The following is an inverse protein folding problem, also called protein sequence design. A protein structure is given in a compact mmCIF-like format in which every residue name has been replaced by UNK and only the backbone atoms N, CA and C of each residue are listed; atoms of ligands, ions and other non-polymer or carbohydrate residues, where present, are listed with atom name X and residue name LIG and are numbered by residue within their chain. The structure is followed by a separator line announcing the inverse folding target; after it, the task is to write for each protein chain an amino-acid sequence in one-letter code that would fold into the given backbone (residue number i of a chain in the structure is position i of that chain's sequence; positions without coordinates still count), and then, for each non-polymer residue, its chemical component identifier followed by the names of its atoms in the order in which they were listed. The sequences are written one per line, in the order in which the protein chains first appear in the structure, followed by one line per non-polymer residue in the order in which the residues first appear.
data_IF_753318848455
#
_entry.id   IF_753318848455
#
_cell.length_a   1.000
_cell.length_b   1.000
_cell.length_c   1.000
_cell.angle_alpha   90.00
_cell.angle_beta   90.00
_cell.angle_gamma   90.00
#
_symmetry.space_group_name_H-M   'P 1'
#
loop_
_entity.id
_entity.type
_entity.pdbx_description
1 polymer ?
#
# COMPACT_ATOMS: atom_id res chain seq x y z
N UNK A 1 44.97 -3.48 -42.31
CA UNK A 1 43.97 -2.59 -42.02
C UNK A 1 42.93 -3.20 -41.02
N UNK A 2 42.73 -2.29 -39.76
CA UNK A 2 41.86 -3.24 -38.67
C UNK A 2 40.43 -3.27 -38.74
N UNK A 3 39.32 -3.82 -38.57
CA UNK A 3 37.68 -3.51 -38.54
C UNK A 3 37.70 -3.40 -37.19
N UNK A 4 37.03 -2.04 -37.15
CA UNK A 4 36.79 -1.64 -35.80
C UNK A 4 34.95 -2.59 -35.76
N UNK A 5 34.79 -3.17 -34.55
CA UNK A 5 34.24 -4.11 -33.60
C UNK A 5 33.35 -2.62 -33.36
N UNK A 6 31.72 -2.39 -33.73
CA UNK A 6 30.86 -1.61 -33.23
C UNK A 6 30.11 -2.17 -31.68
N UNK A 7 30.80 -1.97 -30.80
CA UNK A 7 30.44 -2.17 -29.23
C UNK A 7 29.00 -1.69 -29.23
N UNK A 8 27.35 -2.32 -29.53
CA UNK A 8 26.39 -1.64 -29.07
C UNK A 8 26.28 -1.59 -27.51
N UNK A 9 26.19 -0.57 -26.91
CA UNK A 9 25.81 -0.40 -25.73
C UNK A 9 24.35 -0.48 -25.64
N UNK A 10 24.09 -1.86 -25.15
CA UNK A 10 22.97 -1.78 -24.32
C UNK A 10 22.53 -1.09 -23.15
N UNK A 11 22.24 -0.27 -22.89
CA UNK A 11 21.54 0.75 -21.48
C UNK A 11 20.20 0.32 -22.22
N UNK A 12 19.51 -0.40 -21.22
CA UNK A 12 18.44 -0.90 -21.05
C UNK A 12 18.24 -1.13 -19.62
N UNK A 13 17.39 -0.42 -18.65
CA UNK A 13 16.63 -0.60 -17.37
C UNK A 13 17.54 -1.27 -16.81
N UNK A 14 18.30 -0.47 -15.61
CA UNK A 14 18.84 -1.36 -14.26
C UNK A 14 17.72 -0.09 -13.70
N UNK A 15 16.37 -0.57 -13.49
CA UNK A 15 16.08 -0.58 -12.37
C UNK A 15 17.06 -0.15 -11.38
N UNK A 16 17.24 0.74 -10.80
CA UNK A 16 18.09 0.73 -9.22
C UNK A 16 16.79 0.59 -8.59
N UNK A 17 17.55 -0.19 -7.76
CA UNK A 17 16.37 -0.47 -6.45
C UNK A 17 16.84 0.78 -5.50
N UNK A 18 15.59 1.54 -5.36
CA UNK A 18 15.61 2.83 -4.16
C UNK A 18 15.47 1.16 -3.30
N UNK A 19 16.66 1.80 -2.51
CA UNK A 19 16.47 0.99 -0.72
C UNK A 19 15.53 1.66 -0.46
N UNK A 20 14.73 0.96 -0.79
CA UNK A 20 12.71 1.39 -0.25
C UNK A 20 12.68 0.42 1.40
N UNK A 21 13.22 1.34 2.09
CA UNK A 21 13.07 1.04 3.66
C UNK A 21 11.30 1.72 3.78
N UNK A 22 10.47 0.10 4.25
CA UNK A 22 9.05 0.25 4.55
C UNK A 22 8.26 0.72 3.73
N UNK A 23 8.13 0.37 2.44
CA UNK A 23 6.40 0.33 2.52
C UNK A 23 5.66 -0.65 2.89
N UNK A 24 5.10 -0.55 3.71
CA UNK A 24 3.93 -1.62 4.63
C UNK A 24 2.84 -1.81 3.46
N UNK A 25 2.48 -0.48 2.93
CA UNK A 25 1.18 -1.05 2.24
C UNK A 25 1.09 -0.84 0.36
N UNK A 26 0.58 -1.33 -0.14
CA UNK A 26 0.09 -0.68 -1.50
C UNK A 26 -0.76 -0.17 -1.89
N UNK A 27 -1.51 1.27 -2.24
CA UNK A 27 -3.11 1.39 -2.80
C UNK A 27 -3.43 1.32 -4.28
N UNK A 28 -4.40 0.77 -4.25
CA UNK A 28 -4.69 0.83 -5.92
C UNK A 28 -6.16 1.67 -5.71
N UNK A 29 -6.07 2.83 -6.41
CA UNK A 29 -6.74 4.14 -6.29
C UNK A 29 -7.90 4.13 -7.81
N UNK A 30 -7.64 3.11 -8.62
CA UNK A 30 -7.84 3.50 -10.06
C UNK A 30 -9.53 3.36 -10.36
N UNK A 31 -10.00 2.40 -9.68
CA UNK A 31 -11.56 2.71 -9.30
C UNK A 31 -11.86 3.07 -7.95
N UNK A 32 -12.16 4.36 -7.51
CA UNK A 32 -12.87 5.53 -5.94
C UNK A 32 -13.79 4.03 -5.68
N UNK A 33 -14.43 2.96 -6.32
CA UNK A 33 -15.74 2.70 -5.97
C UNK A 33 -15.08 1.67 -5.59
N UNK A 34 -13.96 1.10 -5.79
CA UNK A 34 -13.53 -0.07 -5.17
C UNK A 34 -11.49 0.16 -4.79
N UNK A 35 -11.32 1.18 -4.07
CA UNK A 35 -9.97 0.95 -3.55
C UNK A 35 -9.49 0.03 -2.82
N UNK A 36 -8.37 -0.62 -3.59
CA UNK A 36 -7.36 -1.82 -2.50
C UNK A 36 -6.20 -1.46 -2.29
N UNK A 37 -6.12 -1.52 -0.87
CA UNK A 37 -5.38 -1.43 0.38
C UNK A 37 -4.39 -2.95 0.30
N UNK A 38 -3.01 -3.37 -0.10
CA UNK A 38 -2.60 -4.45 0.38
C UNK A 38 -1.19 -4.39 0.49
N UNK A 39 -1.06 -5.35 1.85
CA UNK A 39 -0.35 -5.56 2.84
C UNK A 39 1.10 -6.35 1.58
N UNK A 40 2.38 -5.41 1.95
CA UNK A 40 3.59 -5.47 1.20
C UNK A 40 4.25 -6.97 1.71
N UNK A 41 4.28 -7.37 3.43
CA UNK A 41 4.65 -8.50 3.90
C UNK A 41 6.15 -7.37 4.96
N UNK A 42 6.44 -6.41 4.29
CA UNK A 42 7.42 -5.83 4.98
C UNK A 42 7.63 -5.79 6.71
N UNK A 43 8.47 -5.55 6.83
CA UNK A 43 8.45 -5.25 8.69
C UNK A 43 8.91 -3.77 8.59
N UNK A 44 7.98 -3.56 9.91
CA UNK A 44 7.92 -2.04 10.21
C UNK A 44 9.47 -1.45 10.35
N UNK A 45 9.43 -0.01 10.87
CA UNK A 45 10.74 0.45 10.80
C UNK A 45 10.81 0.75 12.39
N UNK A 46 10.27 0.08 13.34
CA UNK A 46 9.92 0.93 14.58
C UNK A 46 9.27 -0.38 15.12
N UNK A 47 9.45 -1.15 16.52
CA UNK A 47 8.61 -1.29 17.49
C UNK A 47 6.99 -0.53 17.56
N UNK A 48 5.77 -1.33 18.08
CA UNK A 48 4.78 -0.29 17.90
C UNK A 48 4.50 -1.09 19.39
N UNK A 49 3.63 0.15 20.09
CA UNK A 49 2.67 -0.57 21.52
C UNK A 49 2.04 -1.66 21.42
N UNK A 50 1.27 -2.35 21.97
CA UNK A 50 -0.09 -3.04 22.07
C UNK A 50 -0.77 -2.03 22.59
N UNK A 51 -1.59 -1.81 21.69
CA UNK A 51 -2.52 -0.62 21.99
C UNK A 51 -4.31 -1.36 21.36
N UNK A 52 -5.05 -0.72 22.25
CA UNK A 52 -6.49 -1.39 21.52
C UNK A 52 -6.45 -0.94 19.87
N UNK A 53 -7.52 -2.08 19.61
CA UNK A 53 -7.53 -2.26 18.14
C UNK A 53 -8.67 -1.07 17.24
N UNK A 54 -9.58 -0.14 18.23
CA UNK A 54 -10.38 0.52 17.98
C UNK A 54 -9.27 2.01 17.80
N UNK A 55 -8.17 2.44 17.80
CA UNK A 55 -7.51 3.41 18.31
C UNK A 55 -7.37 3.33 16.67
N UNK A 56 -6.58 2.23 15.59
CA UNK A 56 -6.28 1.75 14.79
C UNK A 56 -5.24 2.12 14.24
N UNK A 57 -5.28 2.65 12.42
CA UNK A 57 -4.10 3.21 11.87
C UNK A 57 -3.96 4.14 11.38
N UNK A 58 -3.17 5.29 11.25
CA UNK A 58 -3.13 6.19 10.26
C UNK A 58 -2.64 6.20 9.07
N UNK A 59 -3.28 6.08 7.71
CA UNK A 59 -2.28 6.79 6.56
C UNK A 59 -2.34 8.40 6.25
N UNK A 60 -1.35 8.92 7.11
CA UNK A 60 -1.31 10.24 7.19
C UNK A 60 -1.35 11.14 5.99
N UNK A 61 -2.07 11.97 5.90
CA UNK A 61 -2.27 13.20 4.32
C UNK A 61 -2.94 12.17 3.62
N UNK A 62 -3.05 11.39 3.74
CA UNK A 62 -4.21 10.65 2.62
C UNK A 62 -4.91 10.90 1.58
N UNK A 63 -5.64 12.09 2.52
CA UNK A 63 -6.64 12.93 0.89
C UNK A 63 -6.11 13.99 0.78
N UNK A 64 -5.72 14.47 -0.31
CA UNK A 64 -5.31 16.01 -1.03
C UNK A 64 -5.19 17.03 -0.41
N UNK A 65 -6.56 16.99 -0.39
CA UNK A 65 -7.51 18.24 0.59
C UNK A 65 -8.78 17.66 1.83
N UNK A 66 -8.52 18.25 2.93
CA UNK A 66 -9.50 18.26 4.13
C UNK A 66 -10.85 17.71 3.53
N UNK A 67 -11.60 16.81 3.98
CA UNK A 67 -12.42 16.34 3.94
C UNK A 67 -13.79 17.66 4.68
N UNK A 68 -14.89 18.09 4.29
CA UNK A 68 -15.64 18.79 5.49
C UNK A 68 -16.37 18.04 6.62
N UNK A 69 -15.90 18.40 7.83
CA UNK A 69 -16.60 17.67 8.68
C UNK A 69 -16.34 16.18 9.08
N UNK A 70 -16.84 14.77 9.53
CA UNK A 70 -16.12 14.00 9.64
C UNK A 70 -16.89 12.58 9.05
N UNK A 71 -15.78 12.35 7.89
CA UNK A 71 -16.55 10.79 7.07
C UNK A 71 -15.87 9.70 7.90
N UNK A 72 -17.00 8.81 7.25
CA UNK A 72 -16.83 7.09 8.33
C UNK A 72 -17.52 6.37 7.06
N UNK A 73 -16.96 4.90 6.86
CA UNK A 73 -17.59 3.95 6.36
C UNK A 73 -17.33 2.48 6.54
N UNK A 74 -17.45 1.26 5.38
CA UNK A 74 -16.98 -0.11 5.92
C UNK A 74 -15.64 -0.09 5.09
N UNK A 75 -14.98 -0.91 5.71
CA UNK A 75 -13.81 -1.91 5.04
C UNK A 75 -14.20 -3.08 4.11
N UNK A 76 -14.62 -3.12 3.44
CA UNK A 76 -15.29 -4.23 2.63
C UNK A 76 -14.92 -4.94 1.57
N UNK A 77 -14.53 -6.11 1.24
CA UNK A 77 -14.12 -7.12 1.85
C UNK A 77 -12.73 -6.56 2.32
N UNK A 78 -12.20 -7.20 3.31
CA UNK A 78 -11.55 -6.90 4.48
C UNK A 78 -10.66 -8.39 4.72
N UNK A 79 -9.54 -8.53 5.00
CA UNK A 79 -8.64 -9.16 5.39
C UNK A 79 -7.61 -8.81 5.59
N UNK A 80 -7.57 -7.34 5.76
CA UNK A 80 -6.19 -6.47 6.15
C UNK A 80 -6.38 -6.50 7.55
N UNK A 81 -4.77 -6.69 8.11
CA UNK A 81 -4.77 -6.84 9.50
C UNK A 81 -3.46 -6.65 9.82
N UNK A 82 -2.97 -5.87 11.04
CA UNK A 82 -2.02 -6.37 11.77
C UNK A 82 -1.63 -7.81 11.49
N UNK A 83 -0.04 -7.65 11.48
CA UNK A 83 0.19 -9.47 11.02
C UNK A 83 0.42 -10.50 12.30
N UNK A 84 0.42 -9.75 14.04
CA UNK A 84 0.60 -10.55 14.80
C UNK A 84 -1.22 -10.74 15.64
N UNK A 85 -1.69 -10.23 15.11
CA UNK A 85 -3.24 -9.79 15.17
C UNK A 85 -4.02 -10.03 14.12
N UNK A 86 -3.90 -10.94 13.38
CA UNK A 86 -4.30 -11.41 11.80
C UNK A 86 -5.87 -11.92 11.94
N UNK A 87 -6.58 -12.28 13.01
CA UNK A 87 -7.40 -12.65 12.69
C UNK A 87 -8.96 -11.80 13.68
N UNK A 88 -8.20 -10.05 13.56
CA UNK A 88 -9.21 -9.02 13.71
C UNK A 88 -8.87 -8.45 12.61
N UNK A 89 -9.21 -8.39 11.30
CA UNK A 89 -9.18 -7.23 10.05
C UNK A 89 -9.70 -6.18 10.49
N UNK A 90 -8.94 -4.93 10.07
CA UNK A 90 -9.69 -3.55 9.58
C UNK A 90 -10.98 -3.51 9.32
N UNK A 91 -11.97 -3.31 9.77
CA UNK A 91 -13.62 -3.42 9.46
C UNK A 91 -14.35 -1.98 9.10
N UNK A 92 -13.63 -0.97 10.11
CA UNK A 92 -14.20 0.55 9.40
C UNK A 92 -13.21 1.28 9.20
N UNK A 93 -13.35 2.56 8.44
CA UNK A 93 -12.56 3.68 8.16
C UNK A 93 -13.42 5.09 8.81
N UNK A 94 -12.37 5.99 9.14
CA UNK A 94 -12.53 7.23 9.05
C UNK A 94 -11.70 8.60 8.90
N UNK A 95 -12.11 9.40 8.43
CA UNK A 95 -11.04 10.68 8.67
C UNK A 95 -10.56 11.11 10.14
N UNK A 96 -9.16 11.40 10.07
CA UNK A 96 -8.74 12.04 11.28
C UNK A 96 -8.02 12.95 10.92
N UNK A 97 -7.75 13.64 12.04
CA UNK A 97 -6.91 15.33 12.09
C UNK A 97 -6.04 15.36 12.73
N UNK A 98 -4.99 14.63 13.09
CA UNK A 98 -3.61 14.31 13.53
C UNK A 98 -2.67 15.33 12.51
N UNK A 99 -2.72 14.92 11.12
CA UNK A 99 -1.59 15.30 10.64
C UNK A 99 -2.13 16.78 9.79
N UNK A 100 -3.38 17.07 10.07
CA UNK A 100 -4.15 18.47 9.68
C UNK A 100 -5.46 18.32 9.75
N UNK A 101 -6.37 18.96 9.58
CA UNK A 101 -7.90 18.92 9.82
C UNK A 101 -8.73 18.08 8.47
N UNK A 102 -8.73 16.54 8.93
CA UNK A 102 -9.78 15.97 8.25
C UNK A 102 -9.00 15.43 6.88
N UNK A 103 -7.50 14.88 7.13
CA UNK A 103 -6.78 14.99 5.71
C UNK A 103 -6.13 13.35 6.17
N UNK A 104 -6.17 12.70 7.27
CA UNK A 104 -5.84 11.66 7.38
C UNK A 104 -7.14 10.83 7.47
N UNK A 105 -6.31 9.02 6.71
CA UNK A 105 -7.22 7.83 6.84
C UNK A 105 -7.47 7.03 8.21
N UNK A 106 -7.86 6.83 8.67
CA UNK A 106 -7.78 6.04 9.83
C UNK A 106 -8.56 4.46 9.47
N UNK A 107 -7.60 3.57 9.70
CA UNK A 107 -8.37 2.12 9.89
C UNK A 107 -8.30 1.30 11.10
N UNK A 108 -9.44 0.96 11.26
CA UNK A 108 -10.04 0.48 12.71
C UNK A 108 -10.52 -0.85 12.88
N UNK A 109 -10.16 -1.50 13.77
CA UNK A 109 -11.10 -2.68 14.14
C UNK A 109 -12.11 -2.18 15.15
N UNK A 110 -12.87 -3.80 15.71
CA UNK A 110 -14.10 -3.36 16.63
C UNK A 110 -13.28 -3.76 18.19
N UNK A 111 -14.13 -3.62 18.83
CA UNK A 111 -13.91 -3.84 20.34
C UNK A 111 -13.11 -5.07 20.39
N UNK A 112 -11.80 -5.66 21.73
CA UNK A 112 -11.55 -6.33 21.64
C UNK A 112 -10.35 -6.80 21.11
N UNK A 113 -10.23 -6.60 19.77
CA UNK A 113 -8.63 -6.53 18.90
C UNK A 113 -7.47 -5.69 19.58
N UNK A 114 -6.06 -6.13 19.55
CA UNK A 114 -5.21 -5.57 19.82
C UNK A 114 -4.41 -4.92 18.49
N UNK A 115 -3.30 -3.98 18.01
CA UNK A 115 -2.58 -3.55 17.18
C UNK A 115 -0.99 -3.39 17.84
N UNK A 116 -0.10 -4.37 17.28
CA UNK A 116 1.31 -4.23 17.85
C UNK A 116 1.94 -4.50 16.90
N UNK A 117 3.02 -3.99 17.19
CA UNK A 117 4.34 -4.19 15.56
C UNK A 117 5.42 -4.51 16.17
N UNK A 118 6.73 -5.54 15.73
CA UNK A 118 7.55 -5.89 15.64
C UNK A 118 8.33 -5.51 14.41
N UNK A 119 9.68 -4.94 14.64
CA UNK A 119 10.50 -4.91 13.07
C UNK A 119 11.07 -6.18 12.75
N UNK A 120 10.78 -7.62 13.64
CA UNK A 120 11.19 -8.83 12.83
C UNK A 120 10.09 -9.20 12.47
N UNK A 121 8.88 -9.02 12.23
CA UNK A 121 7.70 -9.87 11.64
C UNK A 121 7.64 -8.57 10.67
N UNK A 122 6.90 -9.08 10.02
CA UNK A 122 5.72 -8.28 8.56
C UNK A 122 5.03 -7.07 9.67
N UNK A 123 4.64 -5.56 8.97
CA UNK A 123 3.67 -4.90 9.65
C UNK A 123 2.11 -5.23 10.06
N UNK A 124 1.90 -6.01 8.23
CA UNK A 124 0.81 -6.08 7.94
C UNK A 124 0.74 -7.98 7.08
N UNK A 125 -0.92 -7.95 7.02
CA UNK A 125 -1.39 -9.00 5.97
C UNK A 125 -2.76 -8.78 5.80
N UNK A 126 -2.84 -9.36 4.75
CA UNK A 126 -3.86 -9.03 3.94
C UNK A 126 -4.21 -8.17 2.99
N UNK A 127 -5.60 -8.06 2.53
CA UNK A 127 -6.34 -6.55 1.36
C UNK A 127 -7.15 -6.62 2.14
N UNK A 128 -7.63 -5.39 2.19
CA UNK A 128 -9.00 -4.45 2.46
C UNK A 128 -9.24 -3.30 1.23
N UNK A 129 -10.54 -3.45 0.86
CA UNK A 129 -11.30 -2.35 -0.23
C UNK A 129 -12.22 -1.46 0.41
N UNK A 130 -12.08 -0.59 0.16
CA UNK A 130 -12.96 0.72 -0.07
C UNK A 130 -13.43 1.28 -0.75
N UNK A 131 -15.39 1.68 -0.46
CA UNK A 131 -15.67 2.45 -1.45
C UNK A 131 -15.41 4.09 -1.48
N UNK A 132 -14.56 4.83 -2.08
CA UNK A 132 -14.68 5.94 -1.84
C UNK A 132 -15.04 6.83 -2.95
N UNK A 133 -16.35 6.54 -3.55
CA UNK A 133 -17.33 7.31 -4.79
C UNK A 133 -17.40 8.43 -4.55
N UNK A 134 -18.16 8.79 -3.15
CA UNK A 134 -18.36 9.65 -2.83
C UNK A 134 -17.11 11.25 -2.19
N UNK A 135 -16.14 10.21 -2.57
CA UNK A 135 -14.42 11.08 -1.71
C UNK A 135 -13.48 11.16 -2.85
N UNK A 136 -13.70 10.84 -4.16
CA UNK A 136 -13.21 10.60 -5.93
C UNK A 136 -12.12 11.56 -5.70
N UNK A 137 -12.71 12.79 -5.46
CA UNK A 137 -11.99 14.12 -5.65
C UNK A 137 -11.14 14.55 -5.00
N UNK A 138 -10.99 13.35 -3.76
CA UNK A 138 -9.86 13.92 -2.46
C UNK A 138 -8.58 12.73 -2.65
N UNK A 139 -8.72 12.33 -3.10
CA UNK A 139 -7.70 10.01 -3.30
C UNK A 139 -7.03 11.40 -3.96
N UNK A 140 -5.35 10.88 -3.77
CA UNK A 140 -3.90 10.86 -4.07
C UNK A 140 -3.64 10.63 -5.26
N UNK A 141 -3.04 11.46 -6.14
CA UNK A 141 -2.74 10.54 -7.60
C UNK A 141 -1.62 9.20 -7.40
N UNK A 142 -1.63 8.80 -8.44
CA UNK A 142 -0.78 7.81 -8.42
C UNK A 142 0.95 8.09 -8.48
N UNK A 143 1.66 6.96 -7.88
CA UNK A 143 2.89 7.29 -7.42
C UNK A 143 3.13 8.37 -5.62
N UNK A 144 1.92 8.66 -5.43
CA UNK A 144 1.48 9.43 -4.02
C UNK A 144 2.06 8.55 -3.09
N UNK A 145 2.47 8.99 -2.24
CA UNK A 145 3.63 8.46 -0.51
C UNK A 145 3.01 9.19 0.47
N UNK A 146 2.84 8.39 1.76
CA UNK A 146 2.66 9.16 2.89
C UNK A 146 2.91 8.12 3.89
N UNK A 147 2.96 8.47 5.23
CA UNK A 147 3.19 7.76 6.44
C UNK A 147 2.50 6.92 7.10
N UNK A 148 2.39 6.04 7.38
CA UNK A 148 1.49 5.06 8.46
C UNK A 148 2.14 5.20 9.87
N UNK A 149 1.00 5.30 10.90
CA UNK A 149 1.41 5.39 12.01
C UNK A 149 0.50 4.29 13.36
N UNK A 150 0.58 4.41 14.00
CA UNK A 150 -0.45 3.34 14.92
C UNK A 150 -1.37 4.11 15.25
N UNK A 151 -1.99 5.03 14.97
CA UNK A 151 -3.55 5.41 15.32
C UNK A 151 -3.71 5.98 16.87
N UNK A 152 -2.71 5.64 17.94
CA UNK A 152 -3.27 6.14 19.12
C UNK A 152 -1.87 7.22 19.66
N UNK A 153 -2.37 8.33 18.72
CA UNK A 153 -2.01 9.69 19.04
C UNK A 153 -2.81 9.83 20.70
N UNK A 154 -2.46 10.23 21.76
CA UNK A 154 -3.57 10.48 22.82
C UNK A 154 -4.22 11.57 22.58
N UNK A 155 -5.85 11.84 22.46
CA UNK A 155 -6.92 11.97 23.73
C UNK A 155 -7.84 11.67 23.42
N UNK A 156 -8.17 10.91 24.47
CA UNK A 156 -9.57 11.10 25.16
C UNK A 156 -9.64 11.12 26.79
N UNK A 157 -9.10 10.18 27.10
CA UNK A 157 -9.51 10.09 28.30
C UNK A 157 -8.23 9.32 28.76
N UNK A 158 -6.49 9.19 28.61
CA UNK A 158 -5.15 9.16 28.63
C UNK A 158 -4.06 9.53 27.98
N UNK A 159 -2.79 9.41 28.82
CA UNK A 159 -1.31 9.76 28.76
C UNK A 159 -0.82 10.03 27.49
N UNK A 160 -0.97 11.42 26.90
CA UNK A 160 -0.79 11.47 25.55
C UNK A 160 0.93 10.48 25.39
N UNK A 161 0.66 10.03 24.28
CA UNK A 161 2.26 9.68 23.87
C UNK A 161 2.70 9.51 22.82
N UNK A 162 3.78 9.99 21.79
CA UNK A 162 3.89 10.45 20.53
C UNK A 162 3.48 8.87 19.76
N UNK A 163 3.00 9.46 18.24
CA UNK A 163 3.00 8.43 17.06
C UNK A 163 4.22 7.45 17.01
N UNK A 164 3.63 6.33 16.74
CA UNK A 164 5.07 5.57 16.25
C UNK A 164 4.85 5.90 14.49
N UNK A 165 5.89 6.30 13.87
CA UNK A 165 5.61 5.55 12.28
C UNK A 165 6.35 4.31 11.83
N UNK A 166 5.37 3.36 11.44
CA UNK A 166 6.13 2.55 11.18
C UNK A 166 6.17 2.20 9.83
N UNK A 167 6.29 3.29 9.15
CA UNK A 167 6.86 2.92 7.46
C UNK A 167 5.73 3.58 6.66
N UNK A 168 5.54 3.23 5.51
CA UNK A 168 5.13 4.42 4.25
C UNK A 168 4.15 3.34 3.51
N UNK A 169 2.99 4.24 3.09
CA UNK A 169 2.21 3.95 2.28
C UNK A 169 2.25 4.23 0.55
N UNK A 170 2.10 3.18 -0.44
CA UNK A 170 2.54 3.87 -1.63
C UNK A 170 1.04 3.95 -2.51
N UNK A 171 0.37 4.80 -3.15
CA UNK A 171 -0.25 4.48 -4.15
C UNK A 171 0.60 3.64 -5.60
N UNK A 172 -0.09 3.08 -5.79
CA UNK A 172 0.31 2.66 -7.22
C UNK A 172 -0.47 2.60 -8.37
N UNK A 173 -0.05 2.87 -9.78
CA UNK A 173 -1.01 2.81 -10.69
C UNK A 173 -1.28 1.23 -10.83
N UNK A 174 -2.32 1.30 -12.07
CA UNK A 174 -2.43 -0.37 -11.95
C UNK A 174 -1.48 -0.88 -12.58
N UNK A 175 -1.17 -2.15 -12.70
CA UNK A 175 -0.58 -3.13 -13.33
C UNK A 175 -0.65 -2.92 -14.83
N UNK A 176 0.02 -1.85 -15.55
CA UNK A 176 -0.80 -1.64 -16.96
C UNK A 176 -1.18 -2.86 -17.55
N UNK A 177 -2.40 -3.63 -18.07
CA UNK A 177 -2.70 -4.24 -18.71
C UNK A 177 -2.33 -4.59 -20.23
N UNK A 178 -1.54 -3.30 -20.91
CA UNK A 178 -0.94 -3.83 -21.64
C UNK A 178 0.34 -3.94 -21.20
N UNK A 179 0.99 -3.64 -19.77
CA UNK A 179 2.26 -4.54 -20.02
C UNK A 179 2.69 -6.00 -19.53
N UNK A 180 1.29 -6.40 -19.06
CA UNK A 180 1.06 -8.36 -19.13
C UNK A 180 0.55 -8.37 -20.42
N UNK A 181 -0.15 -7.85 -21.22
CA UNK A 181 -0.31 -7.94 -22.59
C UNK A 181 0.74 -8.35 -23.35
N UNK A 182 1.79 -7.07 -23.56
CA UNK A 182 2.95 -7.40 -24.26
C UNK A 182 4.08 -8.81 -23.71
N UNK A 183 4.07 -8.65 -22.73
CA UNK A 183 4.58 -10.17 -21.90
C UNK A 183 4.17 -11.23 -22.40
N UNK A 184 2.69 -11.48 -22.25
CA UNK A 184 2.18 -12.39 -23.00
C UNK A 184 2.32 -12.76 -24.08
N UNK A 185 2.54 -11.46 -25.12
CA UNK A 185 2.35 -11.54 -26.66
C UNK A 185 4.25 -11.88 -26.80
N UNK A 186 5.18 -11.66 -26.06
CA UNK A 186 6.86 -11.95 -26.17
C UNK A 186 6.24 -13.33 -25.52
N UNK A 187 6.16 -14.06 -24.44
CA UNK A 187 5.99 -15.39 -24.88
C UNK A 187 5.16 -16.58 -25.46
N UNK A 188 4.27 -15.57 -26.29
CA UNK A 188 3.97 -16.33 -27.59
C UNK A 188 4.24 -16.46 -28.66
N UNK A 189 5.28 -15.07 -28.82
CA UNK A 189 6.12 -15.32 -29.89
C UNK A 189 7.33 -16.20 -29.74
N UNK A 190 8.36 -16.24 -28.32
CA UNK A 190 9.01 -17.13 -28.28
C UNK A 190 8.75 -18.65 -28.34
N UNK A 191 7.77 -19.07 -27.93
CA UNK A 191 7.10 -20.24 -28.44
C UNK A 191 7.28 -20.50 -29.52
N UNK A 192 6.31 -19.70 -30.55
CA UNK A 192 5.88 -20.19 -32.07
C UNK A 192 7.85 -20.03 -32.69
N UNK A 193 8.97 -19.20 -32.22
CA UNK A 193 10.03 -19.25 -32.82
C UNK A 193 10.60 -20.80 -32.29
N UNK A 194 10.50 -21.31 -30.94
CA UNK A 194 11.08 -22.45 -30.70
C UNK A 194 9.96 -23.40 -31.63
N UNK A 195 8.98 -23.65 -31.67
CA UNK A 195 8.39 -24.25 -32.50
C UNK A 195 8.68 -24.60 -34.12
N UNK A 196 9.23 -23.44 -34.60
CA UNK A 196 9.75 -23.60 -36.28
C UNK A 196 11.29 -24.08 -36.27
N UNK A 197 11.98 -23.99 -35.34
CA UNK A 197 13.21 -24.30 -35.30
C UNK A 197 13.21 -26.37 -35.31
N UNK A 198 12.18 -26.97 -34.81
CA UNK A 198 12.44 -28.35 -34.76
C UNK A 198 11.44 -28.93 -35.47
N UNK A 199 11.00 -28.10 -36.62
CA UNK A 199 10.35 -28.96 -37.90
C UNK A 199 10.82 -28.97 -39.20
N UNK A 200 12.35 -28.48 -38.72
CA UNK A 200 13.53 -28.60 -39.79
C UNK A 200 14.64 -29.74 -39.13
N UNK A 201 14.82 -30.57 -38.27
CA UNK A 201 15.25 -31.10 -38.34
C UNK A 201 14.96 -32.84 -38.83
#
# INVERSE_FOLDING_TARGET
MRRILLIACLTGLLSVPVARADILVTIDITNPAAVVFTATGAAPSADGPNVPGINGIDFLQFFITPISGFALGDVTPSTFATYLDSNYPYLNWNTDSYSGPNVDLNFYSQDGSSQHFNTTDPAFVGTATVNFTSYASYLPSAGATGQITDGNSGNASGPSRPLTVLGTYQVVPEPSTWALLALGLAACLTLLRRRGKRALS
#
